data_IF_308964548386
#
_entry.id   IF_308964548386
#
_cell.length_a   1.000
_cell.length_b   1.000
_cell.length_c   1.000
_cell.angle_alpha   90.00
_cell.angle_beta   90.00
_cell.angle_gamma   90.00
#
_symmetry.space_group_name_H-M   'P 1'
#
loop_
_entity.id
_entity.type
_entity.pdbx_description
1 polymer ?
#
# COMPACT_ATOMS: atom_id res chain seq x y z
N UNK A 1 -22.36 -4.40 -18.05
CA UNK A 1 -21.29 -4.73 -16.42
C UNK A 1 -21.49 -3.60 -15.65
N UNK A 2 -21.99 -3.89 -14.73
CA UNK A 2 -21.31 -2.42 -13.34
C UNK A 2 -20.63 -3.23 -12.68
N UNK A 3 -19.22 -2.33 -12.41
CA UNK A 3 -18.69 -2.27 -11.33
C UNK A 3 -18.62 -1.46 -9.86
N UNK A 4 -18.44 -2.24 -8.94
CA UNK A 4 -18.17 -1.62 -7.99
C UNK A 4 -16.42 -1.14 -7.68
N UNK A 5 -16.66 0.02 -7.70
CA UNK A 5 -15.28 0.42 -6.79
C UNK A 5 -15.15 1.06 -5.55
N UNK A 6 -14.05 0.38 -5.01
CA UNK A 6 -13.35 0.34 -3.76
C UNK A 6 -12.62 1.05 -3.36
N UNK A 7 -12.37 2.33 -2.89
CA UNK A 7 -11.45 2.93 -2.46
C UNK A 7 -10.29 2.61 -1.22
N UNK A 8 -9.23 2.02 -1.29
CA UNK A 8 -8.07 1.79 -1.06
C UNK A 8 -6.83 2.21 0.05
N UNK A 9 -7.07 3.25 -0.37
CA UNK A 9 -6.03 4.83 -0.08
C UNK A 9 -6.84 5.19 1.30
N UNK A 10 -5.95 5.51 2.00
CA UNK A 10 -5.48 6.26 2.90
C UNK A 10 -5.76 8.32 2.50
N UNK A 11 -6.37 8.92 3.55
CA UNK A 11 -6.05 10.60 3.06
C UNK A 11 -4.61 10.94 3.53
N UNK A 12 -4.48 11.82 2.42
CA UNK A 12 -2.92 12.46 2.75
C UNK A 12 -3.57 13.71 3.75
N UNK A 13 -3.02 13.65 5.02
CA UNK A 13 -3.02 15.58 5.53
C UNK A 13 -1.96 15.78 6.46
N UNK A 14 -1.99 17.17 7.12
CA UNK A 14 -1.04 17.47 7.40
C UNK A 14 -1.07 16.95 9.28
N UNK A 15 -0.03 16.07 9.32
CA UNK A 15 0.01 15.71 10.42
C UNK A 15 -0.22 14.12 10.61
N UNK A 16 -0.37 13.27 9.35
CA UNK A 16 -0.66 12.22 9.38
C UNK A 16 0.79 11.05 9.85
N UNK A 17 0.12 10.56 10.06
CA UNK A 17 1.62 9.03 10.98
C UNK A 17 1.92 8.93 9.36
N UNK A 18 3.67 9.07 9.95
CA UNK A 18 4.33 8.17 9.04
C UNK A 18 5.71 7.47 9.28
N UNK A 19 5.93 6.56 8.35
CA UNK A 19 7.22 5.83 9.30
C UNK A 19 8.21 6.75 9.76
N UNK A 20 8.57 6.66 11.31
CA UNK A 20 9.73 7.38 12.21
C UNK A 20 10.88 7.73 11.52
N UNK A 21 11.12 7.33 10.12
CA UNK A 21 12.41 8.05 9.21
C UNK A 21 11.82 8.41 8.53
N UNK A 22 10.76 8.67 8.00
CA UNK A 22 10.62 9.22 6.82
C UNK A 22 10.25 10.94 7.01
N UNK A 23 9.98 11.25 6.09
CA UNK A 23 9.72 13.14 6.17
C UNK A 23 8.06 13.11 6.31
N UNK A 24 7.64 14.08 7.57
CA UNK A 24 6.48 14.28 8.01
C UNK A 24 5.42 14.81 6.72
N UNK A 25 4.59 14.94 6.77
CA UNK A 25 3.76 15.68 5.69
C UNK A 25 3.37 16.58 6.19
N UNK A 26 3.78 17.98 5.08
CA UNK A 26 3.19 19.28 5.07
C UNK A 26 2.52 20.17 4.05
N UNK A 27 1.36 20.68 4.67
CA UNK A 27 0.30 21.00 3.46
C UNK A 27 0.32 22.59 3.74
N UNK A 28 0.85 23.43 2.33
CA UNK A 28 0.64 24.94 2.62
C UNK A 28 -0.12 25.29 1.35
N UNK A 29 -0.96 26.25 2.06
CA UNK A 29 -1.68 27.06 1.08
C UNK A 29 -0.95 27.73 0.67
N UNK A 30 -0.78 27.38 -1.38
CA UNK A 30 -0.49 28.49 -2.13
C UNK A 30 -1.13 29.81 -2.61
N UNK A 31 -2.34 29.22 -2.39
CA UNK A 31 -3.25 30.55 -3.21
C UNK A 31 -4.81 29.95 -2.58
N UNK A 32 -5.68 30.93 -2.07
CA UNK A 32 -6.81 30.97 -1.61
C UNK A 32 -7.92 31.36 -2.79
N UNK A 33 -9.30 30.56 -2.63
CA UNK A 33 -10.42 31.02 -3.68
C UNK A 33 -10.16 32.49 -3.35
N UNK A 34 -10.62 33.27 -1.82
CA UNK A 34 -10.57 34.66 -2.08
C UNK A 34 -9.63 35.89 -2.30
N UNK A 35 -8.25 34.89 -1.92
CA UNK A 35 -6.95 36.09 -3.00
C UNK A 35 -7.23 35.89 -4.51
N UNK A 36 -7.64 34.86 -4.89
CA UNK A 36 -7.41 34.84 -6.18
C UNK A 36 -8.97 35.87 -7.13
N UNK A 37 -9.85 35.61 -5.89
CA UNK A 37 -11.22 35.91 -6.09
C UNK A 37 -10.68 37.75 -6.45
N UNK A 38 -10.26 38.38 -5.00
CA UNK A 38 -9.81 39.74 -4.62
C UNK A 38 -8.53 40.04 -6.62
N UNK A 39 -7.66 38.68 -6.85
CA UNK A 39 -6.50 39.68 -7.73
C UNK A 39 -7.02 39.81 -8.97
N UNK A 40 -8.31 38.75 -9.23
CA UNK A 40 -8.83 38.83 -11.01
C UNK A 40 -10.02 39.93 -10.86
N UNK A 41 -10.59 40.31 -9.90
CA UNK A 41 -11.43 41.34 -9.82
C UNK A 41 -12.97 39.83 -9.94
N UNK A 42 -13.14 38.91 -10.01
CA UNK A 42 -13.81 37.81 -9.85
C UNK A 42 -14.46 37.71 -8.91
N UNK A 43 -15.94 37.85 -8.48
CA UNK A 43 -16.67 37.97 -7.32
C UNK A 43 -17.37 36.75 -7.10
N UNK A 44 -17.56 35.36 -8.16
CA UNK A 44 -18.38 34.00 -8.05
C UNK A 44 -16.88 33.01 -8.55
N UNK A 45 -16.10 33.23 -9.01
CA UNK A 45 -14.90 32.24 -9.93
C UNK A 45 -13.42 32.23 -9.04
N UNK A 46 -12.77 31.83 -7.86
CA UNK A 46 -11.49 31.84 -8.22
C UNK A 46 -10.93 30.40 -7.88
N UNK A 47 -9.61 30.18 -8.51
CA UNK A 47 -9.01 28.83 -7.82
C UNK A 47 -8.39 28.94 -6.49
N UNK A 48 -8.16 27.90 -5.95
CA UNK A 48 -7.28 27.43 -4.83
C UNK A 48 -5.99 26.29 -5.03
N UNK A 49 -4.95 26.42 -4.49
CA UNK A 49 -3.73 25.64 -5.04
C UNK A 49 -3.21 25.56 -3.40
N UNK A 50 -2.89 23.76 -3.00
CA UNK A 50 -1.85 24.20 -2.11
C UNK A 50 -0.87 23.34 -3.09
N UNK A 51 0.21 23.68 -2.15
CA UNK A 51 1.61 22.49 -2.06
C UNK A 51 1.54 21.93 -0.49
N UNK A 52 2.54 20.35 -1.69
CA UNK A 52 2.57 19.31 -0.55
C UNK A 52 3.96 18.80 -0.57
N UNK A 53 4.66 18.31 0.54
CA UNK A 53 5.64 17.90 0.71
C UNK A 53 5.20 16.51 1.30
N UNK A 54 5.69 15.54 0.88
CA UNK A 54 5.24 14.25 1.41
C UNK A 54 6.37 13.34 0.93
N UNK A 55 6.71 12.13 2.00
CA UNK A 55 7.87 11.15 1.71
C UNK A 55 7.12 10.69 0.31
N UNK A 56 7.60 9.58 -0.53
CA UNK A 56 7.32 8.61 -1.35
C UNK A 56 7.06 7.59 -0.66
N UNK A 57 7.06 7.33 0.61
CA UNK A 57 6.37 6.50 1.27
C UNK A 57 5.56 6.76 2.35
N UNK A 58 4.73 8.02 2.11
CA UNK A 58 3.70 8.46 2.56
C UNK A 58 2.12 8.22 2.45
N UNK A 59 1.40 7.94 3.62
CA UNK A 59 0.26 7.26 3.05
C UNK A 59 0.07 5.96 2.57
N UNK A 60 -0.92 5.62 2.00
CA UNK A 60 -0.81 4.63 0.66
C UNK A 60 0.07 4.71 -0.51
N UNK A 61 1.09 3.84 -0.38
CA UNK A 61 2.10 3.58 -1.11
C UNK A 61 2.49 2.26 -2.15
N UNK A 62 3.39 2.74 -2.79
CA UNK A 62 4.27 1.43 -3.24
C UNK A 62 5.73 1.56 -3.38
N UNK A 63 6.66 0.85 -3.15
CA UNK A 63 8.16 0.42 -3.15
C UNK A 63 8.44 0.25 -4.57
N UNK A 64 9.73 0.60 -4.90
CA UNK A 64 10.06 0.19 -5.83
C UNK A 64 11.75 -0.80 -5.45
N UNK A 65 11.92 -1.53 -5.97
CA UNK A 65 12.81 -2.67 -5.98
C UNK A 65 14.31 -1.99 -5.28
N UNK A 66 14.92 -0.55 -5.83
CA UNK A 66 15.64 -0.11 -5.68
C UNK A 66 15.83 0.75 -4.09
N UNK A 67 14.62 0.55 -2.78
CA UNK A 67 14.63 0.83 -1.95
C UNK A 67 15.20 0.18 -0.79
N UNK A 68 15.65 -0.78 -0.94
CA UNK A 68 16.14 -2.28 -0.65
C UNK A 68 17.08 -2.80 -1.27
N UNK A 69 17.24 -2.63 -2.56
CA UNK A 69 18.52 -3.54 -3.31
C UNK A 69 18.74 -2.26 -3.84
N UNK A 70 20.21 -1.71 -4.02
CA UNK A 70 21.01 -0.26 -5.06
C UNK A 70 20.78 -0.55 -6.33
N UNK A 71 20.70 -2.09 -6.60
CA UNK A 71 20.89 -2.68 -8.02
C UNK A 71 19.55 -2.38 -8.62
N UNK A 72 18.46 -2.42 -8.01
CA UNK A 72 16.76 -2.76 -8.04
C UNK A 72 16.42 -1.47 -8.80
N UNK A 73 15.48 -1.87 -9.38
CA UNK A 73 14.54 -0.65 -10.33
C UNK A 73 13.88 0.50 -9.78
N UNK A 74 14.23 1.60 -10.48
CA UNK A 74 13.34 2.75 -9.53
C UNK A 74 12.17 2.53 -9.82
N UNK A 75 11.25 3.81 -9.33
CA UNK A 75 9.44 3.16 -9.54
C UNK A 75 9.37 3.93 -10.76
N UNK A 76 10.02 4.14 -11.49
CA UNK A 76 9.33 5.27 -12.87
C UNK A 76 9.65 3.77 -13.88
N UNK A 77 11.25 2.92 -13.61
CA UNK A 77 11.18 2.06 -14.47
C UNK A 77 10.78 0.33 -13.90
N UNK A 78 9.94 0.58 -12.87
CA UNK A 78 9.03 -0.66 -12.56
C UNK A 78 8.11 -0.93 -13.55
N UNK A 79 7.37 -2.42 -13.82
CA UNK A 79 6.75 -2.87 -14.60
C UNK A 79 5.34 -2.26 -14.20
N UNK A 80 4.91 -1.81 -15.22
CA UNK A 80 3.30 -1.03 -14.74
C UNK A 80 2.66 -2.45 -14.28
N UNK A 81 2.55 -3.51 -14.62
CA UNK A 81 1.33 -4.72 -14.58
C UNK A 81 2.11 -4.92 -12.57
N UNK A 82 3.24 -4.78 -11.95
CA UNK A 82 3.29 -4.87 -10.52
C UNK A 82 2.24 -3.53 -9.74
N UNK A 83 1.58 -2.83 -10.70
CA UNK A 83 0.30 -1.82 -9.78
C UNK A 83 -0.98 -1.95 -10.20
N UNK A 84 -0.96 -2.88 -11.60
CA UNK A 84 -2.34 -3.07 -11.77
C UNK A 84 -3.01 -4.61 -12.45
N UNK A 85 -3.48 -4.94 -12.30
CA UNK A 85 -4.03 -6.16 -12.42
C UNK A 85 -4.57 -7.36 -11.56
N UNK A 86 -4.74 -8.42 -12.02
CA UNK A 86 -5.60 -9.30 -11.23
C UNK A 86 -5.05 -9.37 -9.90
N UNK A 87 -6.02 -9.36 -8.72
CA UNK A 87 -5.95 -9.73 -7.16
C UNK A 87 -6.53 -10.28 -6.21
N UNK A 88 -6.04 -11.07 -5.22
CA UNK A 88 -6.59 -11.60 -4.16
C UNK A 88 -6.40 -10.87 -3.19
N UNK A 89 -7.54 -10.90 -2.29
CA UNK A 89 -7.46 -10.79 -0.99
C UNK A 89 -7.79 -11.95 0.33
N UNK A 90 -6.38 -12.31 0.98
CA UNK A 90 -6.60 -13.30 2.27
C UNK A 90 -6.80 -12.58 3.45
N UNK A 91 -7.60 -13.78 4.60
CA UNK A 91 -7.83 -12.89 5.93
C UNK A 91 -7.01 -13.61 6.27
N UNK A 92 -6.12 -12.23 7.04
CA UNK A 92 -4.99 -12.53 8.15
C UNK A 92 -5.34 -12.04 9.44
N UNK A 93 -6.48 -11.94 9.61
CA UNK A 93 -7.35 -10.43 11.13
C UNK A 93 -7.36 -11.33 12.41
N UNK A 94 -7.20 -12.37 12.29
CA UNK A 94 -7.02 -13.78 13.42
C UNK A 94 -5.31 -13.19 14.00
N UNK A 95 -4.66 -13.55 12.91
CA UNK A 95 -2.91 -13.33 13.40
C UNK A 95 -2.62 -12.47 14.37
N UNK A 96 -2.43 -12.44 15.52
CA UNK A 96 -2.05 -11.49 16.89
C UNK A 96 -0.58 -10.46 15.89
N UNK A 97 -0.97 -9.11 16.78
CA UNK A 97 0.19 -8.20 16.61
C UNK A 97 1.85 -8.96 16.85
N UNK A 98 1.84 -10.13 18.12
CA UNK A 98 2.79 -10.38 18.58
C UNK A 98 3.82 -11.85 18.01
N UNK A 99 3.03 -12.28 16.80
CA UNK A 99 3.80 -13.16 15.67
C UNK A 99 4.01 -12.80 14.48
N UNK A 100 4.70 -13.45 13.79
CA UNK A 100 4.73 -13.56 12.48
C UNK A 100 3.91 -14.21 11.24
N UNK A 101 3.25 -13.71 9.93
CA UNK A 101 2.40 -14.05 9.63
C UNK A 101 3.34 -15.31 9.06
N UNK A 102 3.10 -17.05 9.00
CA UNK A 102 3.57 -18.42 8.52
C UNK A 102 3.09 -18.60 6.73
N UNK A 103 3.68 -19.17 6.62
CA UNK A 103 3.03 -20.11 5.00
C UNK A 103 1.52 -20.43 5.65
N UNK A 104 1.79 -21.37 6.97
CA UNK A 104 0.30 -22.37 6.99
C UNK A 104 -0.22 -21.15 7.24
N UNK A 105 -0.63 -20.13 7.86
CA UNK A 105 -1.26 -19.06 7.75
C UNK A 105 -1.98 -18.41 6.66
N UNK A 106 -1.40 -18.18 5.47
CA UNK A 106 -1.48 -17.62 3.89
C UNK A 106 -2.17 -19.02 3.53
N UNK A 107 -2.09 -20.25 3.43
CA UNK A 107 -2.55 -21.72 2.89
C UNK A 107 -3.92 -21.85 3.40
N UNK A 108 -3.83 -21.57 4.62
CA UNK A 108 -5.08 -21.84 5.94
C UNK A 108 -6.37 -20.80 5.10
N UNK A 109 -5.73 -19.40 4.73
CA UNK A 109 -6.91 -18.23 4.35
C UNK A 109 -7.16 -18.71 2.78
N UNK A 110 -6.27 -19.10 2.21
CA UNK A 110 -6.29 -19.31 0.43
C UNK A 110 -7.53 -20.42 0.51
N UNK A 111 -6.99 -21.81 1.18
CA UNK A 111 -8.09 -22.39 1.33
C UNK A 111 -9.66 -22.44 1.97
N UNK A 112 -9.71 -21.55 2.88
CA UNK A 112 -11.06 -20.88 3.42
C UNK A 112 -11.86 -19.73 2.65
N UNK A 113 -11.33 -19.55 1.26
CA UNK A 113 -11.59 -18.58 0.56
C UNK A 113 -12.01 -19.04 -0.89
N UNK A 114 -11.23 -20.70 -0.98
CA UNK A 114 -11.07 -21.10 -2.27
C UNK A 114 -10.40 -20.62 -3.18
N UNK A 115 -9.61 -19.44 -2.79
CA UNK A 115 -8.58 -18.90 -3.83
C UNK A 115 -7.39 -19.74 -3.80
N UNK A 116 -6.77 -19.11 -5.08
CA UNK A 116 -5.39 -19.88 -5.58
C UNK A 116 -4.71 -18.39 -5.77
N UNK A 117 -3.73 -18.79 -5.58
CA UNK A 117 -2.00 -17.72 -6.17
C UNK A 117 -2.04 -17.91 -8.00
N UNK A 118 -2.40 -17.18 -8.45
CA UNK A 118 -1.64 -17.22 -10.19
C UNK A 118 -0.72 -16.36 -10.07
N UNK A 119 -0.06 -16.82 -11.16
CA UNK A 119 1.42 -16.41 -11.97
C UNK A 119 1.04 -14.64 -12.07
N UNK A 120 1.60 -13.80 -11.88
CA UNK A 120 1.47 -12.05 -11.44
C UNK A 120 0.69 -11.85 -10.88
N UNK A 121 -0.12 -12.42 -9.80
CA UNK A 121 -1.10 -11.79 -8.93
C UNK A 121 -0.56 -10.71 -7.94
N UNK A 122 -1.37 -9.82 -8.29
CA UNK A 122 -1.40 -9.39 -6.51
C UNK A 122 -2.23 -9.52 -5.56
N UNK A 123 -1.23 -10.03 -4.25
CA UNK A 123 -2.04 -10.27 -2.73
C UNK A 123 -1.87 -9.63 -1.96
N UNK A 124 -3.32 -9.15 -1.61
CA UNK A 124 -3.65 -8.01 -0.69
C UNK A 124 -4.04 -9.10 0.72
N UNK A 125 -3.03 -8.73 2.14
CA UNK A 125 -3.15 -9.10 3.16
C UNK A 125 -4.37 -7.87 3.98
N UNK A 126 -5.54 -8.73 4.78
CA UNK A 126 -6.70 -8.15 5.39
C UNK A 126 -5.86 -8.24 6.52
N UNK A 127 -5.14 -7.56 7.81
CA UNK A 127 -4.82 -7.94 9.05
C UNK A 127 -5.57 -7.46 9.74
N UNK A 128 -6.54 -6.54 9.75
CA UNK A 128 -7.39 -6.10 10.50
C UNK A 128 -6.79 -4.86 11.02
N UNK A 129 -5.52 -4.42 10.90
CA UNK A 129 -4.53 -3.65 11.83
C UNK A 129 -5.14 -2.05 11.63
N UNK A 130 -5.84 -1.73 10.27
CA UNK A 130 -6.32 -0.55 9.74
C UNK A 130 -7.31 -0.07 10.83
N UNK A 131 -8.06 -1.05 10.83
CA UNK A 131 -9.92 -0.98 11.34
C UNK A 131 -9.35 -0.82 12.90
N UNK A 132 -8.43 -1.61 13.46
CA UNK A 132 -8.14 -1.40 15.10
C UNK A 132 -7.69 -0.33 15.10
N UNK A 133 -6.28 0.05 14.64
CA UNK A 133 -5.33 0.70 15.02
C UNK A 133 -5.04 2.07 13.89
N UNK A 134 -5.66 2.46 13.22
CA UNK A 134 -5.58 3.67 12.61
C UNK A 134 -5.66 5.39 13.32
N UNK A 135 -4.81 5.69 13.03
CA UNK A 135 -5.33 7.34 13.64
C UNK A 135 -4.82 7.09 15.57
N UNK A 136 -4.29 5.94 16.33
CA UNK A 136 -3.90 5.16 17.43
C UNK A 136 -2.20 5.74 17.62
N UNK A 137 -1.86 5.00 18.76
CA UNK A 137 -0.41 5.35 18.72
C UNK A 137 0.09 4.08 18.58
N UNK A 138 -0.82 3.13 18.81
CA UNK A 138 -0.43 1.03 18.09
C UNK A 138 -0.36 1.39 16.75
N UNK A 139 -0.53 2.34 15.65
CA UNK A 139 -0.67 2.37 14.24
C UNK A 139 0.64 1.50 13.77
N UNK A 140 2.25 2.50 14.35
CA UNK A 140 3.37 2.10 13.91
C UNK A 140 3.55 0.78 14.34
N UNK A 141 3.20 0.16 15.86
CA UNK A 141 3.71 -1.02 16.56
C UNK A 141 3.05 -2.14 16.90
N UNK A 142 2.22 -1.97 16.51
CA UNK A 142 1.24 -3.04 17.17
C UNK A 142 0.48 -3.96 16.08
N UNK A 143 1.23 -4.51 14.53
CA UNK A 143 0.56 -4.84 13.68
C UNK A 143 2.04 -6.73 13.11
N UNK A 144 1.09 -7.07 12.55
CA UNK A 144 1.61 -8.63 11.77
C UNK A 144 2.33 -8.32 10.52
N UNK A 145 3.05 -8.95 10.52
CA UNK A 145 4.11 -8.81 9.43
C UNK A 145 4.62 -10.24 8.93
N UNK A 146 4.84 -10.80 7.66
CA UNK A 146 5.21 -11.99 7.08
C UNK A 146 6.85 -12.23 7.36
N UNK A 147 6.90 -13.06 7.91
CA UNK A 147 8.34 -14.20 7.98
C UNK A 147 8.95 -14.10 6.66
N UNK A 148 10.42 -14.30 6.79
CA UNK A 148 10.98 -14.79 4.83
C UNK A 148 10.47 -15.39 4.87
N UNK A 149 10.28 -16.93 5.30
CA UNK A 149 9.66 -18.16 4.24
C UNK A 149 8.42 -17.76 3.75
N UNK A 150 7.22 -17.20 4.66
CA UNK A 150 6.20 -16.71 4.37
C UNK A 150 6.33 -15.64 3.07
N UNK A 151 7.12 -14.70 2.88
CA UNK A 151 7.08 -13.71 1.71
C UNK A 151 7.95 -14.74 0.87
N UNK A 152 8.82 -15.17 0.75
CA UNK A 152 9.53 -16.38 -0.12
C UNK A 152 8.64 -16.94 -1.17
N UNK A 153 7.56 -17.49 0.09
CA UNK A 153 6.20 -18.92 -0.62
C UNK A 153 5.72 -17.55 -1.19
N UNK A 154 5.08 -16.65 -1.24
CA UNK A 154 4.41 -15.57 -2.06
C UNK A 154 5.01 -15.32 -2.77
N UNK A 155 6.50 -14.81 -3.47
CA UNK A 155 7.07 -14.55 -4.43
C UNK A 155 7.39 -15.96 -5.28
N UNK A 156 7.77 -16.81 -4.49
CA UNK A 156 7.50 -18.21 -5.50
C UNK A 156 6.45 -18.63 -6.31
N UNK A 157 5.59 -18.22 -5.47
CA UNK A 157 4.26 -19.20 -5.69
C UNK A 157 3.94 -17.70 -7.18
N UNK A 158 4.54 -16.71 -7.55
CA UNK A 158 4.08 -15.71 -8.82
C UNK A 158 3.73 -14.70 -8.81
N UNK A 159 3.11 -13.95 -7.13
CA UNK A 159 2.79 -12.77 -6.74
C UNK A 159 4.16 -11.96 -6.97
N UNK A 160 3.73 -10.83 -7.75
CA UNK A 160 4.44 -9.76 -8.07
C UNK A 160 4.03 -8.45 -7.33
N UNK A 161 3.15 -8.43 -6.78
CA UNK A 161 3.06 -7.41 -5.51
C UNK A 161 2.20 -7.64 -3.90
N UNK A 162 2.97 -7.47 -3.32
CA UNK A 162 2.23 -7.55 -1.78
C UNK A 162 1.99 -6.88 -0.83
N UNK A 163 0.32 -6.53 -1.02
CA UNK A 163 -0.29 -5.41 -0.35
C UNK A 163 -0.74 -5.80 1.15
N UNK A 164 -0.57 -4.74 1.65
CA UNK A 164 -0.79 -4.78 3.26
C UNK A 164 -1.96 -3.52 4.17
N UNK A 165 -2.80 -3.86 4.35
CA UNK A 165 -3.69 -2.70 5.69
C UNK A 165 -2.85 -2.62 6.85
N UNK A 166 -1.13 -2.58 7.00
CA UNK A 166 -0.74 -2.02 8.15
C UNK A 166 0.62 -1.36 7.37
N UNK A 167 1.76 -0.42 8.69
CA UNK A 167 2.38 0.42 7.98
C UNK A 167 4.06 -0.62 7.20
N UNK A 168 3.61 -1.72 7.54
CA UNK A 168 5.07 -2.59 6.53
C UNK A 168 4.56 -3.91 6.40
N UNK A 169 4.57 -4.62 5.50
CA UNK A 169 4.62 -5.67 4.99
C UNK A 169 5.33 -6.76 6.35
N UNK A 170 7.07 -6.22 6.82
CA UNK A 170 7.47 -6.52 7.81
C UNK A 170 6.60 -6.40 8.93
N UNK A 171 7.16 -7.56 10.20
CA UNK A 171 6.77 -7.51 11.34
C UNK A 171 7.31 -6.35 11.82
N UNK A 172 7.16 -5.51 13.02
CA UNK A 172 7.57 -4.64 13.43
C UNK A 172 9.22 -4.78 14.63
N UNK A 173 9.34 -6.22 14.86
CA UNK A 173 10.37 -6.37 15.28
C UNK A 173 11.22 -6.61 14.78
N UNK A 174 11.22 -7.09 13.13
CA UNK A 174 11.81 -7.44 12.19
C UNK A 174 12.78 -6.30 12.07
N UNK A 175 13.77 -6.57 12.60
CA UNK A 175 15.17 -5.43 12.60
C UNK A 175 16.03 -5.61 10.77
N UNK A 176 15.56 -7.37 10.12
CA UNK A 176 16.06 -7.01 8.81
C UNK A 176 15.43 -7.15 7.47
N UNK A 177 14.16 -6.33 7.94
CA UNK A 177 12.84 -5.99 6.76
C UNK A 177 12.79 -7.11 5.65
N UNK A 178 12.73 -8.51 6.41
CA UNK A 178 12.88 -9.93 5.99
C UNK A 178 11.51 -9.67 4.65
N UNK A 179 10.96 -9.01 4.19
CA UNK A 179 9.95 -9.23 3.63
C UNK A 179 10.18 -8.42 2.60
N UNK A 180 10.67 -6.95 3.11
CA UNK A 180 11.45 -6.17 2.13
C UNK A 180 12.97 -6.49 1.31
N UNK A 181 13.57 -7.47 1.92
CA UNK A 181 14.79 -8.30 1.32
C UNK A 181 14.43 -9.16 0.28
N UNK A 182 12.93 -9.92 0.25
CA UNK A 182 12.38 -11.29 -0.51
C UNK A 182 11.69 -10.32 -1.42
N UNK A 183 11.38 -8.68 -1.30
CA UNK A 183 11.16 -8.30 -2.72
C UNK A 183 12.16 -7.85 -3.57
N UNK A 184 13.03 -8.01 -3.27
CA UNK A 184 14.74 -7.04 -3.63
C UNK A 184 15.10 -8.61 -4.54
N UNK A 185 14.86 -9.62 -3.35
CA UNK A 185 15.64 -10.98 -3.81
C UNK A 185 15.01 -11.45 -5.36
N UNK A 186 13.79 -11.57 -5.37
CA UNK A 186 12.73 -11.84 -6.39
C UNK A 186 12.52 -10.87 -7.67
N UNK A 187 12.55 -9.46 -7.04
CA UNK A 187 12.44 -8.36 -7.97
C UNK A 187 10.83 -8.46 -8.00
N UNK A 188 10.07 -8.21 -7.17
CA UNK A 188 8.72 -8.10 -6.60
C UNK A 188 8.70 -6.76 -5.61
N UNK A 189 7.49 -6.26 -5.65
CA UNK A 189 7.22 -5.04 -4.81
C UNK A 189 6.18 -5.14 -4.00
N UNK A 190 6.23 -3.99 -2.81
CA UNK A 190 5.39 -4.19 -1.96
C UNK A 190 4.05 -2.85 -1.83
N UNK A 191 3.23 -2.84 -1.50
CA UNK A 191 2.15 -1.64 -1.06
C UNK A 191 1.54 -1.86 0.10
N UNK A 192 1.97 -0.80 1.04
CA UNK A 192 1.74 -0.47 2.53
C UNK A 192 0.62 0.36 2.72
N UNK A 193 -0.22 0.92 3.97
CA UNK A 193 -0.96 1.30 4.17
C UNK A 193 -2.37 1.27 3.47
N UNK A 194 -2.44 0.29 2.94
CA UNK A 194 -3.70 0.02 2.42
C UNK A 194 -5.32 0.28 3.54
N UNK A 195 -6.70 0.31 3.06
CA UNK A 195 -7.70 0.53 4.11
C UNK A 195 -8.90 -0.32 2.90
N UNK A 196 -10.06 -0.56 3.81
CA UNK A 196 -10.92 -1.35 3.57
C UNK A 196 -10.74 -2.25 2.63
N UNK A 197 -10.10 -3.56 3.27
CA UNK A 197 -9.37 -4.53 3.11
C UNK A 197 -10.32 -5.32 3.12
N UNK A 198 -11.38 -5.36 4.23
CA UNK A 198 -12.43 -5.70 4.63
C UNK A 198 -13.60 -6.06 3.58
N UNK A 199 -13.61 -5.42 2.93
CA UNK A 199 -14.83 -5.68 1.67
C UNK A 199 -14.07 -6.58 0.62
N UNK A 200 -12.72 -6.70 0.38
CA UNK A 200 -12.30 -7.53 -0.86
C UNK A 200 -12.26 -9.24 0.26
N UNK A 201 -12.12 -9.40 1.22
CA UNK A 201 -11.69 -10.44 2.41
C UNK A 201 -12.00 -11.66 0.94
N UNK A 202 -11.70 -12.86 0.65
CA UNK A 202 -12.03 -14.20 -0.47
C UNK A 202 -12.48 -13.49 -1.53
N UNK A 203 -11.78 -12.91 -2.16
CA UNK A 203 -12.31 -12.25 -3.77
C UNK A 203 -11.48 -12.17 -4.43
N UNK A 204 -11.43 -12.43 -5.53
CA UNK A 204 -11.30 -11.63 -6.69
C UNK A 204 -11.04 -10.62 -7.17
N UNK A 205 -10.65 -10.10 -7.78
CA UNK A 205 -10.95 -8.38 -8.60
C UNK A 205 -10.09 -7.79 -9.47
N UNK A 206 -10.15 -7.08 -9.76
CA UNK A 206 -9.27 -6.36 -10.62
C UNK A 206 -8.54 -4.72 -9.49
N UNK A 207 -7.53 -4.80 -9.68
CA UNK A 207 -6.66 -3.67 -8.94
C UNK A 207 -5.89 -2.54 -9.31
N UNK A 208 -5.81 -1.54 -9.05
CA UNK A 208 -4.90 -0.69 -9.65
C UNK A 208 -4.33 0.22 -8.43
N UNK A 209 -2.91 0.86 -8.84
CA UNK A 209 -2.24 1.38 -7.37
C UNK A 209 -0.95 1.77 -8.36
N UNK A 210 -1.08 2.47 -9.35
CA UNK A 210 -0.07 2.69 -10.08
C UNK A 210 0.41 4.24 -9.37
N UNK A 211 2.23 4.41 -9.50
CA UNK A 211 2.91 4.95 -8.95
C UNK A 211 3.04 6.04 -9.76
N UNK A 212 3.22 7.14 -9.30
CA UNK A 212 3.69 8.52 -10.20
C UNK A 212 4.73 7.94 -10.49
N UNK A 213 5.18 8.78 -11.88
CA UNK A 213 6.92 8.73 -12.59
C UNK A 213 7.64 9.35 -12.30
N UNK A 214 8.13 9.22 -10.71
CA UNK A 214 9.08 10.09 -10.14
C UNK A 214 10.40 9.59 -10.46
N UNK A 215 11.29 10.10 -11.09
CA UNK A 215 12.60 10.00 -11.54
C UNK A 215 13.56 9.62 -10.00
N UNK A 216 14.49 8.87 -10.39
CA UNK A 216 15.02 7.75 -9.39
C UNK A 216 14.14 7.57 -8.18
N UNK A 217 13.36 7.52 -8.06
CA UNK A 217 12.18 7.57 -7.00
C UNK A 217 12.52 5.82 -6.43
N UNK A 218 12.42 5.97 -4.52
CA UNK A 218 12.38 4.79 -3.96
C UNK A 218 10.85 3.88 -4.00
N UNK A 219 10.14 5.02 -4.23
CA UNK A 219 8.55 4.00 -4.19
C UNK A 219 7.54 5.79 -4.59
N UNK A 220 6.60 5.89 -4.44
CA UNK A 220 5.48 6.43 -4.56
C UNK A 220 3.84 6.32 -4.08
N UNK A 221 3.61 7.68 -3.24
CA UNK A 221 1.93 7.65 -3.00
C UNK A 221 1.22 7.22 -4.43
N UNK A 222 0.23 6.43 -4.01
CA UNK A 222 -0.62 5.72 -4.95
C UNK A 222 -2.29 6.31 -4.37
N UNK A 223 -3.06 6.25 -5.70
CA UNK A 223 -4.35 5.97 -4.87
C UNK A 223 -5.15 4.61 -5.80
N UNK A 224 -4.75 3.82 -4.75
CA UNK A 224 -5.12 2.27 -4.90
C UNK A 224 -7.15 2.31 -4.76
N UNK A 225 -7.10 1.29 -6.12
CA UNK A 225 -8.72 1.25 -5.92
C UNK A 225 -8.95 -0.46 -6.16
N UNK A 226 -10.34 -1.18 -5.69
CA UNK A 226 -10.37 -1.85 -6.62
C UNK A 226 -11.68 -2.29 -7.50
N UNK A 227 -11.45 -2.84 -8.75
CA UNK A 227 -12.80 -3.03 -9.02
C UNK A 227 -13.32 -4.39 -8.93
N UNK A 228 -14.63 -4.29 -8.44
CA UNK A 228 -15.22 -5.67 -8.36
C UNK A 228 -16.48 -5.85 -9.61
N UNK A 229 -16.67 -7.17 -10.14
CA UNK A 229 -17.74 -7.21 -10.86
C UNK A 229 -19.24 -7.30 -10.38
N UNK A 230 -20.16 -6.49 -10.68
CA UNK A 230 -21.30 -7.05 -9.85
C UNK A 230 -21.66 -8.15 -10.22
#
# INVERSE_FOLDING_TARGET
MGFKVIDLSQEIYQGMSVFPMHQPTFIMTNMTHEENMKRTGSKTLGFSARNLLISEHGGTHSDAVWEYKSSGKTIENMPLEYFFGSAICIDLSNIPYSRYIEIKDIEISLKKSNLQIEKGDILLMYTGHYDRNFNTDKWQTEYSGLSYDAAKYLATSGVVNIGVDAPAIDHPKDLNFSGHLVCGEYDITNTENLCNLDQLVGKRFLYFGLPLKIREGSGSPIRAIALLED
#
